data_IF_619807369885
#
_entry.id   IF_619807369885
#
_cell.length_a   1.000
_cell.length_b   1.000
_cell.length_c   1.000
_cell.angle_alpha   90.00
_cell.angle_beta   90.00
_cell.angle_gamma   90.00
#
_symmetry.space_group_name_H-M   'P 1'
#
loop_
_entity.id
_entity.type
_entity.pdbx_description
1 polymer ?
#
# COMPACT_ATOMS: atom_id res chain seq x y z
N UNK A 1 6.15 6.58 0.15
CA UNK A 1 5.42 7.05 1.35
C UNK A 1 5.51 5.74 2.04
N UNK A 2 7.01 5.57 2.96
CA UNK A 2 6.96 4.46 4.01
C UNK A 2 7.08 5.30 5.37
N UNK A 3 5.96 4.59 6.46
CA UNK A 3 6.46 4.37 8.01
C UNK A 3 7.10 3.52 8.57
N UNK A 4 8.34 4.25 8.83
CA UNK A 4 9.76 3.68 9.29
C UNK A 4 9.40 3.40 11.23
N UNK A 5 8.19 4.23 11.87
CA UNK A 5 8.55 4.45 13.08
C UNK A 5 8.00 2.41 13.58
N UNK A 6 7.45 1.83 12.77
CA UNK A 6 7.37 0.22 12.97
C UNK A 6 8.59 -0.75 13.60
N UNK A 7 8.60 -1.22 14.91
CA UNK A 7 9.35 -1.85 15.30
C UNK A 7 10.74 -2.78 14.17
N UNK A 8 10.18 -3.29 12.90
CA UNK A 8 10.66 -3.84 11.57
C UNK A 8 11.79 -2.72 11.24
N UNK A 9 11.59 -1.79 12.03
CA UNK A 9 13.04 -0.90 11.09
C UNK A 9 13.73 -0.52 12.20
N UNK A 10 13.65 -0.56 13.53
CA UNK A 10 14.45 -0.65 14.52
C UNK A 10 16.12 -1.02 13.78
N UNK A 11 16.98 0.32 13.46
CA UNK A 11 18.07 -0.12 12.97
C UNK A 11 18.67 0.72 11.94
N UNK A 12 17.52 1.72 11.56
CA UNK A 12 17.67 1.46 10.07
C UNK A 12 18.61 2.93 9.84
N UNK A 13 19.48 2.99 8.93
CA UNK A 13 20.03 4.61 8.25
C UNK A 13 20.12 4.36 6.93
N UNK A 14 20.76 5.59 6.69
CA UNK A 14 20.79 6.13 5.23
C UNK A 14 21.48 4.51 4.28
N UNK A 15 22.18 3.99 4.81
CA UNK A 15 23.23 3.52 4.12
C UNK A 15 22.53 1.77 4.09
N UNK A 16 21.36 1.18 4.50
CA UNK A 16 21.36 0.11 5.60
C UNK A 16 18.99 0.59 4.74
N UNK A 17 18.72 1.40 4.68
CA UNK A 17 17.53 1.72 4.33
C UNK A 17 16.82 1.11 3.73
N UNK A 18 17.45 0.74 2.17
CA UNK A 18 16.87 0.15 0.80
C UNK A 18 16.74 -1.62 1.55
N UNK A 19 17.71 -2.36 2.39
CA UNK A 19 17.43 -3.68 2.57
C UNK A 19 16.66 -3.81 3.37
N UNK A 20 15.96 -2.78 4.38
CA UNK A 20 15.10 -2.70 5.48
C UNK A 20 14.18 -3.19 4.92
N UNK A 21 13.71 -2.05 3.78
CA UNK A 21 12.49 -2.18 2.80
C UNK A 21 12.37 -3.47 1.88
N UNK A 22 13.48 -3.81 1.80
CA UNK A 22 13.02 -5.32 0.94
C UNK A 22 13.15 -6.75 1.48
N UNK A 23 14.28 -6.58 2.48
CA UNK A 23 13.92 -7.84 3.51
C UNK A 23 12.80 -7.77 4.89
N UNK A 24 12.84 -6.42 5.34
CA UNK A 24 11.73 -6.85 6.25
C UNK A 24 10.71 -5.86 5.96
N UNK A 25 10.07 -5.12 5.08
CA UNK A 25 9.49 -4.09 4.87
C UNK A 25 8.15 -5.02 4.66
N UNK A 26 6.67 -4.45 4.77
CA UNK A 26 5.46 -4.98 4.21
C UNK A 26 5.10 -3.43 3.56
N UNK A 27 4.06 -4.06 2.26
CA UNK A 27 3.12 -3.46 1.87
C UNK A 27 2.17 -2.25 2.91
N UNK A 28 1.80 -3.15 3.86
CA UNK A 28 0.90 -2.22 5.17
C UNK A 28 2.03 -1.13 5.56
N UNK A 29 3.37 -0.83 5.16
CA UNK A 29 4.40 0.39 5.75
C UNK A 29 4.10 1.72 4.88
N UNK A 30 3.21 1.12 3.73
CA UNK A 30 3.17 2.45 2.92
C UNK A 30 2.37 3.67 3.29
N UNK A 31 2.07 4.78 3.60
CA UNK A 31 1.64 5.81 4.01
C UNK A 31 0.87 6.64 3.32
N UNK A 32 1.76 6.79 1.68
CA UNK A 32 1.05 7.17 0.87
C UNK A 32 2.31 7.42 -0.58
N UNK A 33 1.18 7.30 -1.56
CA UNK A 33 1.99 6.99 -3.08
C UNK A 33 1.31 8.11 -3.60
N UNK A 34 2.44 9.19 -4.57
CA UNK A 34 2.23 9.91 -5.30
C UNK A 34 2.86 9.74 -6.95
N UNK A 35 1.72 10.05 -7.53
CA UNK A 35 2.02 10.39 -8.91
C UNK A 35 2.12 11.47 -9.51
N UNK A 36 3.07 12.31 -10.36
CA UNK A 36 2.71 13.32 -10.85
C UNK A 36 2.31 14.50 -9.72
N UNK A 37 2.89 14.60 -8.81
CA UNK A 37 2.84 15.80 -7.87
C UNK A 37 1.39 15.41 -7.24
N UNK A 38 0.16 14.40 -7.68
CA UNK A 38 -0.78 14.02 -7.46
C UNK A 38 -0.98 12.94 -6.60
N UNK A 39 -1.31 13.29 -4.55
CA UNK A 39 -1.40 11.60 -4.45
C UNK A 39 -2.40 10.75 -4.74
N UNK A 40 -2.07 9.46 -4.98
CA UNK A 40 -3.52 8.48 -5.22
C UNK A 40 -3.42 7.57 -4.02
N UNK A 41 -3.00 7.68 -3.17
CA UNK A 41 -2.98 7.07 -1.47
C UNK A 41 -2.17 7.90 -0.46
N UNK A 42 -3.01 8.18 0.02
CA UNK A 42 -2.69 8.57 1.48
C UNK A 42 -3.26 8.31 2.65
N UNK A 43 -2.46 8.59 4.14
CA UNK A 43 -2.95 8.28 5.26
C UNK A 43 -4.31 7.03 5.19
N UNK A 44 -3.89 6.06 4.29
CA UNK A 44 -5.43 5.21 4.60
C UNK A 44 -6.13 5.13 3.70
N UNK A 45 -6.06 6.73 2.41
CA UNK A 45 -6.91 6.64 1.51
C UNK A 45 -6.82 7.04 0.12
N UNK A 46 -8.11 5.93 -0.60
CA UNK A 46 -7.29 6.20 -2.38
C UNK A 46 -8.30 7.51 -2.48
N UNK A 47 -7.23 8.47 -2.45
CA UNK A 47 -7.91 10.13 -3.33
C UNK A 47 -8.35 10.44 -4.44
N UNK A 48 -8.22 9.23 -5.39
CA UNK A 48 -8.40 9.42 -6.76
C UNK A 48 -9.19 8.13 -7.28
N UNK A 49 -9.72 7.21 -6.10
CA UNK A 49 -11.00 6.17 -6.50
C UNK A 49 -11.60 5.65 -5.55
N UNK A 50 -12.48 4.88 -6.43
CA UNK A 50 -13.83 4.47 -5.21
C UNK A 50 -13.38 3.32 -4.67
N UNK A 51 -12.64 3.06 -3.56
CA UNK A 51 -12.70 2.38 -2.83
C UNK A 51 -13.22 1.22 -2.80
N UNK A 52 -14.67 1.18 -1.68
CA UNK A 52 -15.69 0.59 -1.52
C UNK A 52 -16.51 0.00 -2.78
N UNK A 53 -16.28 0.84 -3.79
CA UNK A 53 -17.29 0.33 -5.17
C UNK A 53 -16.06 -0.67 -6.13
N UNK A 54 -14.90 -0.39 -5.71
CA UNK A 54 -14.22 -1.55 -6.31
C UNK A 54 -13.82 -2.86 -6.31
N UNK A 55 -14.26 -2.41 -4.89
CA UNK A 55 -14.29 -3.83 -3.94
C UNK A 55 -15.32 -5.08 -4.25
N UNK A 56 -16.39 -4.01 -4.01
CA UNK A 56 -17.81 -4.81 -4.16
C UNK A 56 -17.84 -5.19 -6.41
N UNK A 57 -17.29 -4.56 -6.77
CA UNK A 57 -17.00 -4.90 -8.24
C UNK A 57 -16.24 -6.24 -8.60
N UNK A 58 -15.02 -6.34 -7.43
CA UNK A 58 -14.11 -7.45 -7.45
C UNK A 58 -14.58 -8.28 -6.86
N UNK A 59 -15.51 -8.61 -6.10
CA UNK A 59 -16.25 -10.06 -5.58
C UNK A 59 -16.84 -10.39 -6.36
N UNK A 60 -18.04 -9.48 -6.98
CA UNK A 60 -19.04 -9.74 -7.97
C UNK A 60 -18.08 -10.14 -9.14
N UNK A 61 -17.15 -9.95 -9.80
CA UNK A 61 -17.04 -10.40 -10.47
C UNK A 61 -15.95 -12.15 -10.53
N UNK A 62 -15.28 -11.87 -9.23
CA UNK A 62 -14.85 -13.30 -8.52
C UNK A 62 -15.62 -14.45 -8.84
N UNK A 63 -17.32 -13.79 -7.98
CA UNK A 63 -18.01 -14.68 -7.46
C UNK A 63 -18.70 -15.58 -9.02
N UNK A 64 -18.97 -14.50 -9.99
CA UNK A 64 -19.48 -14.89 -11.42
C UNK A 64 -18.34 -16.23 -12.15
N UNK A 65 -16.96 -15.60 -11.49
CA UNK A 65 -15.68 -16.59 -12.58
C UNK A 65 -15.80 -17.73 -11.68
N UNK A 66 -16.53 -18.33 -10.24
CA UNK A 66 -16.32 -19.43 -9.49
C UNK A 66 -17.68 -19.88 -9.81
N UNK A 67 -18.89 -19.80 -10.55
CA UNK A 67 -20.02 -20.23 -10.87
C UNK A 67 -20.21 -21.08 -11.90
N UNK A 68 -18.92 -20.91 -12.97
CA UNK A 68 -18.83 -21.89 -14.00
C UNK A 68 -18.40 -23.35 -13.72
#
# INVERSE_FOLDING_TARGET
>A
MVDLDNPRYVGWDCDNLASFIVFSGSSRDICGTMVKGKWIYKDGEFTTMDNEKIQHEAISARDELMAL
#
